data_IF_134876523566
#
_entry.id   IF_134876523566
#
_cell.length_a   1.000
_cell.length_b   1.000
_cell.length_c   1.000
_cell.angle_alpha   90.00
_cell.angle_beta   90.00
_cell.angle_gamma   90.00
#
_symmetry.space_group_name_H-M   'P 1'
#
loop_
_entity.id
_entity.type
_entity.pdbx_description
1 polymer ?
#
# COMPACT_ATOMS: atom_id res chain seq x y z
N UNK A 1 -7.11 -39.74 11.64
CA UNK A 1 -6.78 -38.70 11.63
C UNK A 1 -5.90 -37.73 10.85
N UNK A 2 -5.70 -38.31 9.48
CA UNK A 2 -5.19 -37.15 8.33
C UNK A 2 -6.54 -36.64 8.14
N UNK A 3 -7.64 -36.46 8.14
CA UNK A 3 -8.65 -35.11 7.49
C UNK A 3 -8.49 -34.60 9.14
N UNK A 4 -8.32 -34.82 9.95
CA UNK A 4 -9.04 -33.63 11.02
C UNK A 4 -7.70 -32.67 10.68
N UNK A 5 -6.26 -33.41 10.72
CA UNK A 5 -5.31 -32.47 10.40
C UNK A 5 -5.16 -31.26 9.21
N UNK A 6 -5.88 -32.15 8.24
CA UNK A 6 -5.87 -31.10 6.69
C UNK A 6 -6.74 -30.04 6.94
N UNK A 7 -7.98 -29.80 7.95
CA UNK A 7 -8.76 -29.50 7.76
C UNK A 7 -8.01 -27.80 8.91
N UNK A 8 -7.33 -28.67 10.16
CA UNK A 8 -6.34 -27.71 11.08
C UNK A 8 -5.81 -26.56 10.39
N UNK A 9 -5.23 -27.34 9.43
CA UNK A 9 -3.89 -26.74 8.61
C UNK A 9 -4.54 -25.76 7.33
N UNK A 10 -5.88 -26.22 7.04
CA UNK A 10 -6.39 -25.43 6.25
C UNK A 10 -7.21 -24.32 7.18
N UNK A 11 -7.51 -24.29 7.94
CA UNK A 11 -8.23 -22.67 9.02
C UNK A 11 -7.11 -21.95 9.70
N UNK A 12 -6.09 -22.80 9.73
CA UNK A 12 -4.58 -21.89 10.01
C UNK A 12 -4.51 -20.80 8.80
N UNK A 13 -4.52 -21.72 8.00
CA UNK A 13 -4.02 -20.93 6.40
C UNK A 13 -4.93 -19.84 6.30
N UNK A 14 -6.33 -20.26 6.15
CA UNK A 14 -7.06 -19.07 6.32
C UNK A 14 -6.97 -17.79 7.46
N UNK A 15 -7.05 -18.30 8.50
CA UNK A 15 -7.02 -17.28 9.38
C UNK A 15 -5.60 -16.17 9.19
N UNK A 16 -4.85 -16.91 9.28
CA UNK A 16 -3.17 -15.92 8.53
C UNK A 16 -3.72 -14.97 7.17
N UNK A 17 -4.57 -15.38 6.31
CA UNK A 17 -5.34 -13.99 4.86
C UNK A 17 -6.08 -13.36 5.56
N UNK A 18 -7.22 -13.74 6.60
CA UNK A 18 -7.86 -12.46 6.92
C UNK A 18 -7.36 -11.85 7.53
N UNK A 19 -5.81 -12.13 9.00
CA UNK A 19 -5.60 -11.20 9.52
C UNK A 19 -4.62 -10.07 8.46
N UNK A 20 -3.88 -10.64 7.22
CA UNK A 20 -3.49 -9.71 6.73
C UNK A 20 -4.30 -8.67 5.86
N UNK A 21 -5.10 -8.96 5.61
CA UNK A 21 -6.56 -8.41 4.76
C UNK A 21 -7.03 -7.28 5.61
N UNK A 22 -7.27 -7.21 7.23
CA UNK A 22 -7.58 -6.84 8.25
C UNK A 22 -6.74 -5.44 8.20
N UNK A 23 -5.52 -5.71 8.28
CA UNK A 23 -4.15 -4.91 8.70
C UNK A 23 -4.30 -3.91 7.45
N UNK A 24 -4.33 -4.54 5.82
CA UNK A 24 -3.99 -3.08 4.71
C UNK A 24 -5.40 -2.50 4.67
N UNK A 25 -7.08 -2.76 5.29
CA UNK A 25 -7.84 -2.20 5.19
C UNK A 25 -7.83 -0.93 6.38
N UNK A 26 -6.90 -1.54 7.42
CA UNK A 26 -7.17 -0.44 8.80
C UNK A 26 -6.23 1.00 8.10
N UNK A 27 -4.87 -0.22 7.69
CA UNK A 27 -3.62 1.09 7.17
C UNK A 27 -4.29 2.02 5.94
N UNK A 28 -5.17 1.64 5.23
CA UNK A 28 -5.54 2.66 4.13
C UNK A 28 -6.54 3.30 4.43
N UNK A 29 -7.22 3.22 5.75
CA UNK A 29 -8.26 4.06 6.65
C UNK A 29 -7.29 4.88 6.93
N UNK A 30 -6.42 4.42 7.92
CA UNK A 30 -5.64 6.03 8.84
C UNK A 30 -4.74 6.72 7.45
N UNK A 31 -4.01 5.65 6.32
CA UNK A 31 -3.94 6.71 5.14
C UNK A 31 -5.12 8.09 4.67
N UNK A 32 -6.42 7.50 4.34
CA UNK A 32 -7.21 8.35 4.06
C UNK A 32 -7.94 9.43 5.23
N UNK A 33 -7.55 9.40 6.61
CA UNK A 33 -7.94 10.04 7.58
C UNK A 33 -6.55 11.13 7.62
N UNK A 34 -5.20 10.75 7.50
CA UNK A 34 -3.88 11.52 7.04
C UNK A 34 -4.28 12.71 5.83
N UNK A 35 -4.37 12.04 4.75
CA UNK A 35 -4.47 13.41 3.58
C UNK A 35 -6.20 14.26 3.87
N UNK A 36 -7.10 13.58 4.68
CA UNK A 36 -8.34 14.52 5.14
C UNK A 36 -7.57 15.84 5.81
N UNK A 37 -7.11 14.62 7.20
CA UNK A 37 -6.36 16.15 7.73
C UNK A 37 -5.38 16.98 7.31
N UNK A 38 -4.80 16.90 6.54
CA UNK A 38 -3.64 17.71 6.05
C UNK A 38 -3.54 18.03 4.85
N UNK A 39 -4.60 17.62 3.92
CA UNK A 39 -4.32 17.82 2.44
C UNK A 39 -6.15 17.88 1.94
N UNK A 40 -6.87 18.07 2.66
CA UNK A 40 -8.28 18.37 2.74
C UNK A 40 -8.60 17.84 1.40
N UNK A 41 -9.05 15.87 1.11
CA UNK A 41 -9.41 15.61 -0.14
C UNK A 41 -8.75 16.28 -1.46
N UNK A 42 -7.24 16.37 -1.64
CA UNK A 42 -6.94 17.31 -2.58
C UNK A 42 -6.38 15.99 -3.41
N UNK A 43 -6.16 14.56 -3.03
CA UNK A 43 -5.69 13.57 -3.30
C UNK A 43 -6.41 12.12 -3.34
N UNK A 44 -6.30 11.55 -4.32
CA UNK A 44 -7.14 10.40 -4.88
C UNK A 44 -5.77 9.09 -4.68
N UNK A 45 -6.40 8.31 -3.52
CA UNK A 45 -5.55 6.89 -3.89
C UNK A 45 -6.15 6.05 -5.06
N UNK A 46 -4.97 6.18 -5.99
CA UNK A 46 -4.72 5.28 -7.18
C UNK A 46 -4.04 4.08 -6.48
N UNK A 47 -3.20 3.51 -6.15
CA UNK A 47 -2.72 2.33 -5.72
C UNK A 47 -2.46 2.26 -4.13
N UNK A 48 -2.61 1.35 -3.59
CA UNK A 48 -2.45 0.80 -1.99
C UNK A 48 -2.16 -0.73 -2.02
N UNK A 49 -0.50 -0.71 -1.83
CA UNK A 49 -0.22 -1.99 -1.72
C UNK A 49 0.70 -2.13 -0.91
N UNK A 50 1.16 -3.47 -0.34
CA UNK A 50 1.90 -3.38 1.00
C UNK A 50 3.28 -3.08 -0.20
N UNK A 51 4.66 -2.80 0.80
CA UNK A 51 5.88 -2.79 -0.02
C UNK A 51 6.61 -3.58 0.78
N UNK A 52 6.47 -4.91 -0.42
CA UNK A 52 7.23 -6.07 0.18
C UNK A 52 9.19 -5.89 -0.57
N UNK A 53 9.20 -4.73 -0.25
CA UNK A 53 10.99 -4.61 -1.11
C UNK A 53 12.03 -5.60 0.28
N UNK A 54 12.73 -6.32 -0.77
CA UNK A 54 13.28 -7.56 -0.59
C UNK A 54 14.78 -7.72 0.43
N UNK A 55 14.90 -5.87 1.36
CA UNK A 55 16.12 -5.82 1.88
C UNK A 55 15.61 -6.54 3.34
N UNK A 56 14.41 -5.37 3.92
CA UNK A 56 13.65 -5.73 4.92
C UNK A 56 12.45 -6.13 4.92
N UNK A 57 11.53 -6.73 5.35
CA UNK A 57 9.88 -7.32 5.53
C UNK A 57 9.36 -6.57 6.58
N UNK A 58 9.37 -5.19 6.43
CA UNK A 58 8.50 -4.34 7.07
C UNK A 58 7.06 -4.23 7.00
N UNK A 59 6.74 -4.54 7.74
CA UNK A 59 4.66 -5.18 7.49
C UNK A 59 3.96 -3.79 7.66
N UNK A 60 4.24 -2.76 8.15
CA UNK A 60 3.99 -1.58 7.93
C UNK A 60 4.12 -0.42 7.17
N UNK A 61 4.77 -0.56 6.01
CA UNK A 61 4.57 0.33 4.89
C UNK A 61 4.40 -0.51 3.51
N UNK A 62 3.49 0.77 3.18
CA UNK A 62 2.98 0.45 1.87
C UNK A 62 3.11 1.79 0.81
N UNK A 63 3.00 1.02 -0.36
CA UNK A 63 3.43 1.84 -1.89
C UNK A 63 1.82 2.26 -1.92
N UNK A 64 1.78 3.22 -2.07
CA UNK A 64 1.00 4.84 -2.42
C UNK A 64 1.05 5.31 -3.46
N UNK A 65 -0.09 5.73 -4.45
CA UNK A 65 0.34 6.35 -5.90
C UNK A 65 -0.76 7.32 -5.25
N UNK A 66 -0.38 8.38 -5.24
CA UNK A 66 -1.71 9.35 -5.08
C UNK A 66 -1.60 10.56 -6.18
N UNK A 67 -2.92 10.94 -6.74
CA UNK A 67 -3.19 11.59 -7.70
C UNK A 67 -3.99 12.82 -7.33
N UNK A 68 -3.29 14.02 -7.86
CA UNK A 68 -4.44 15.59 -7.53
C UNK A 68 -5.53 15.25 -8.15
N UNK A 69 -6.29 15.39 -7.02
CA UNK A 69 -7.89 15.31 -8.09
C UNK A 69 -8.19 16.20 -8.88
N UNK A 70 -7.69 17.72 -9.24
CA UNK A 70 -8.07 19.01 -9.75
C UNK A 70 -7.50 18.41 -11.40
N UNK A 71 -6.03 18.27 -11.21
CA UNK A 71 -5.06 17.95 -12.33
C UNK A 71 -5.70 16.10 -13.58
N UNK A 72 -5.91 15.07 -12.32
CA UNK A 72 -5.76 14.17 -13.17
C UNK A 72 -4.94 13.21 -13.77
N UNK A 73 -3.74 13.87 -13.86
CA UNK A 73 -2.84 13.61 -15.19
C UNK A 73 -1.63 13.02 -14.71
N UNK A 74 -1.12 13.08 -13.27
CA UNK A 74 0.23 12.74 -12.75
C UNK A 74 -0.74 12.07 -11.58
N UNK A 75 0.64 10.49 -11.19
CA UNK A 75 -0.07 10.23 -9.80
C UNK A 75 1.72 10.74 -9.13
N UNK A 76 1.83 10.56 -8.40
CA UNK A 76 2.96 10.61 -7.32
C UNK A 76 3.10 9.23 -6.54
N UNK A 77 4.33 8.62 -6.78
CA UNK A 77 4.41 7.70 -5.47
C UNK A 77 5.15 7.75 -3.96
N UNK A 78 4.62 7.60 -3.26
CA UNK A 78 4.87 7.62 -1.74
C UNK A 78 5.09 6.06 -1.02
N UNK A 79 5.43 6.29 0.01
CA UNK A 79 5.94 5.10 0.97
C UNK A 79 4.41 5.61 2.02
N UNK A 80 3.85 4.48 2.89
CA UNK A 80 2.94 5.16 3.86
C UNK A 80 3.58 3.92 4.72
N UNK A 81 3.91 4.97 5.91
CA UNK A 81 4.04 4.06 7.17
C UNK A 81 2.79 4.00 8.08
N UNK A 82 2.25 3.14 8.00
CA UNK A 82 0.61 2.75 8.77
C UNK A 82 0.93 2.99 10.25
N UNK A 83 2.46 2.32 10.85
CA UNK A 83 2.83 2.50 12.10
C UNK A 83 2.71 3.85 12.67
N UNK A 84 3.72 4.67 11.94
CA UNK A 84 3.94 6.11 12.30
C UNK A 84 3.33 7.11 12.19
N UNK A 85 2.01 6.86 10.95
CA UNK A 85 1.25 7.32 10.32
C UNK A 85 1.87 8.13 9.78
N UNK A 86 2.73 8.27 8.76
CA UNK A 86 3.17 9.22 8.15
C UNK A 86 3.89 8.93 6.65
N UNK A 87 4.12 9.85 5.97
CA UNK A 87 3.96 9.75 4.26
C UNK A 87 5.49 9.83 3.73
N UNK A 88 5.90 9.30 3.42
CA UNK A 88 7.68 9.26 3.17
C UNK A 88 7.72 9.48 1.46
N UNK A 89 8.58 10.08 1.26
CA UNK A 89 9.16 9.94 -0.59
C UNK A 89 9.84 8.20 -0.26
N UNK A 90 9.93 7.85 -1.53
CA UNK A 90 9.64 6.29 -1.67
C UNK A 90 11.51 6.52 -2.09
N UNK A 91 12.36 5.43 -1.25
CA UNK A 91 13.72 5.52 -1.27
C UNK A 91 14.30 4.64 -2.59
N UNK A 92 13.99 5.34 -4.21
CA UNK A 92 14.61 4.76 -4.78
C UNK A 92 16.60 5.11 -5.22
N UNK A 93 16.87 4.13 -5.87
CA UNK A 93 18.44 4.80 -5.86
C UNK A 93 18.29 5.66 -6.72
N UNK A 94 19.08 6.94 -7.39
CA UNK A 94 19.38 8.18 -7.35
C UNK A 94 19.34 7.92 -8.86
N UNK A 95 19.02 6.57 -9.31
CA UNK A 95 18.59 6.49 -11.25
C UNK A 95 17.32 6.47 -11.34
N UNK A 96 16.41 6.08 -10.39
CA UNK A 96 15.09 6.06 -10.70
C UNK A 96 13.97 6.86 -10.14
N UNK A 97 15.03 8.41 -9.22
CA UNK A 97 14.38 9.05 -8.63
C UNK A 97 13.36 10.06 -8.90
N UNK A 98 12.88 9.48 -9.91
CA UNK A 98 11.49 10.25 -10.42
C UNK A 98 10.48 9.34 -10.47
N UNK A 99 9.85 9.00 -9.39
CA UNK A 99 8.82 8.02 -9.59
C UNK A 99 7.17 8.69 -9.39
N UNK A 100 7.21 9.28 -10.75
CA UNK A 100 5.78 9.70 -11.70
C UNK A 100 5.39 8.74 -11.62
N UNK A 101 4.47 7.91 -11.89
CA UNK A 101 3.36 7.05 -12.74
C UNK A 101 2.51 8.27 -13.38
N UNK A 102 3.15 7.83 -14.52
CA UNK A 102 2.00 8.11 -15.81
C UNK A 102 0.96 6.86 -16.25
N UNK A 103 -0.32 7.41 -16.55
CA UNK A 103 -1.48 6.17 -16.65
C UNK A 103 -0.77 5.02 -17.49
N UNK A 104 -0.01 4.96 -18.24
CA UNK A 104 0.81 4.12 -18.71
C UNK A 104 1.46 2.94 -17.85
N UNK A 105 2.23 3.83 -17.00
CA UNK A 105 3.00 2.91 -16.19
C UNK A 105 2.29 2.34 -14.86
N UNK A 106 1.32 3.06 -14.57
CA UNK A 106 0.56 2.83 -13.81
C UNK A 106 -0.11 1.14 -13.79
N UNK A 107 -0.28 0.74 -15.25
CA UNK A 107 -1.28 -0.65 -15.76
C UNK A 107 -0.46 -1.77 -15.50
N UNK A 108 1.24 -1.71 -14.96
CA UNK A 108 2.34 -2.32 -14.64
C UNK A 108 2.14 -2.64 -13.36
N UNK A 109 1.57 -1.54 -12.33
CA UNK A 109 1.91 -1.79 -10.97
C UNK A 109 0.28 -2.37 -10.46
N UNK A 110 -0.82 -2.48 -11.32
CA UNK A 110 -2.42 -2.76 -10.87
C UNK A 110 -2.71 -4.05 -11.39
N UNK A 111 -2.08 -4.72 -12.24
CA UNK A 111 -1.79 -6.19 -12.26
C UNK A 111 -0.90 -7.00 -11.77
#
# INVERSE_FOLDING_TARGET
MLKGLYLAVFLLVISTFYSCGIATKVAKKSLMEYLELHHKGKYEIVVFKRNFNTTSVNFNLFLVALRLVEIKTVSIVFEWDAKLKKLHRPYYKEENSRAYLTSKTLKRFVN
#
